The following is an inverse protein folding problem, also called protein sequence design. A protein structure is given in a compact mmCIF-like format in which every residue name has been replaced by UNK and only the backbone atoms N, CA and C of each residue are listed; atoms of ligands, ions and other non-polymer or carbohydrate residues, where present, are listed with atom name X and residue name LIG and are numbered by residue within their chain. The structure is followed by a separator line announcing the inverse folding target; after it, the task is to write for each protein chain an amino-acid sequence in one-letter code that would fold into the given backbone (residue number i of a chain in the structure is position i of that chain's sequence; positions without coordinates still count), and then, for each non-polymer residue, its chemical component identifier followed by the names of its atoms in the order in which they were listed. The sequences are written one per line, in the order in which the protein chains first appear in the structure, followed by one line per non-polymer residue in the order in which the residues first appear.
data_IF_473969985942
#
_entry.id   IF_473969985942
#
_cell.length_a   1.000
_cell.length_b   1.000
_cell.length_c   1.000
_cell.angle_alpha   90.00
_cell.angle_beta   90.00
_cell.angle_gamma   90.00
#
_symmetry.space_group_name_H-M   'P 1'
#
loop_
_entity.id
_entity.type
_entity.pdbx_description
1 polymer ?
#
# COMPACT_ATOMS: atom_id res chain seq x y z
N UNK A 1 -10.63 -11.73 0.73
CA UNK A 1 -10.74 -10.49 1.42
C UNK A 1 -10.82 -10.80 2.74
N UNK A 2 -9.73 -10.25 3.55
CA UNK A 2 -9.27 -9.50 4.26
C UNK A 2 -8.94 -8.01 4.65
N UNK A 3 -9.10 -8.02 6.05
CA UNK A 3 -9.63 -6.59 6.51
C UNK A 3 -8.93 -6.76 7.83
N UNK A 4 -7.97 -5.38 8.19
CA UNK A 4 -7.50 -5.29 9.36
C UNK A 4 -8.12 -4.48 10.41
N UNK A 5 -9.17 -3.37 9.59
CA UNK A 5 -9.49 -2.44 10.62
C UNK A 5 -9.14 -1.18 11.27
N UNK A 6 -8.95 -0.82 12.42
CA UNK A 6 -8.68 0.85 13.10
C UNK A 6 -7.69 0.36 13.97
N UNK A 7 -6.11 1.09 13.34
CA UNK A 7 -4.79 0.89 13.97
C UNK A 7 -3.51 -0.13 13.29
N UNK A 8 -2.97 -0.28 13.85
CA UNK A 8 -1.95 -0.97 13.30
C UNK A 8 -2.28 -2.58 13.31
N UNK A 9 -2.37 -2.77 11.87
CA UNK A 9 -3.01 -4.20 12.02
C UNK A 9 -1.93 -5.33 11.06
N UNK A 10 -2.06 -6.39 11.15
CA UNK A 10 -1.05 -7.57 10.58
C UNK A 10 -2.07 -8.91 9.89
N UNK A 11 -2.23 -8.59 8.57
CA UNK A 11 -2.96 -9.28 7.69
C UNK A 11 -1.97 -10.12 7.00
N UNK A 12 -2.51 -11.77 6.81
CA UNK A 12 -1.99 -12.72 6.19
C UNK A 12 -2.69 -13.46 5.17
N UNK A 13 -2.91 -13.08 4.10
CA UNK A 13 -3.76 -13.91 3.09
C UNK A 13 -3.82 -15.71 3.00
N UNK A 14 -2.22 -15.61 2.81
CA UNK A 14 -2.05 -17.54 3.13
C UNK A 14 -2.01 -18.01 1.68
N UNK A 15 -3.13 -19.18 1.39
CA UNK A 15 -2.97 -19.36 0.46
C UNK A 15 -4.05 -19.42 -0.60
N UNK A 16 -4.10 -19.16 -2.02
CA UNK A 16 -4.90 -18.39 -2.95
C UNK A 16 -4.70 -17.30 -3.43
N UNK A 17 -5.63 -16.34 -3.84
CA UNK A 17 -5.63 -15.17 -4.68
C UNK A 17 -6.26 -14.11 -3.54
N UNK A 18 -5.20 -13.82 -2.64
CA UNK A 18 -6.58 -13.12 -1.71
C UNK A 18 -6.26 -11.23 -1.95
N UNK A 19 -7.56 -10.73 -1.33
CA UNK A 19 -7.16 -9.32 -1.33
C UNK A 19 -7.09 -8.80 0.07
N UNK A 20 -6.37 -7.91 0.20
CA UNK A 20 -5.83 -7.37 1.73
C UNK A 20 -6.04 -5.88 1.64
N UNK A 21 -6.96 -5.39 2.98
CA UNK A 21 -6.70 -4.00 2.72
C UNK A 21 -6.47 -3.87 4.49
N UNK A 22 -5.43 -3.01 4.64
CA UNK A 22 -5.14 -2.75 6.20
C UNK A 22 -6.04 -1.95 6.93
N UNK A 23 -6.62 -0.87 6.26
CA UNK A 23 -7.44 0.17 7.18
C UNK A 23 -8.92 -0.19 6.28
N UNK A 24 -9.94 0.84 7.23
CA UNK A 24 -11.11 0.93 6.81
C UNK A 24 -11.08 1.88 5.82
N UNK A 25 -12.04 1.91 4.47
CA UNK A 25 -12.12 2.46 3.69
C UNK A 25 -13.06 3.64 4.57
N UNK A 26 -14.10 3.51 5.09
CA UNK A 26 -15.10 4.81 5.39
C UNK A 26 -14.39 6.01 5.90
N UNK A 27 -14.27 6.84 5.29
CA UNK A 27 -13.36 8.31 5.47
C UNK A 27 -13.66 9.10 7.59
N UNK A 28 -14.54 8.86 8.13
CA UNK A 28 -14.73 9.41 9.04
C UNK A 28 -14.42 9.46 10.66
N UNK A 29 -14.18 8.03 10.58
CA UNK A 29 -13.12 7.24 11.89
C UNK A 29 -11.62 6.83 11.71
N UNK A 30 -10.76 6.99 10.50
CA UNK A 30 -9.78 6.70 10.49
C UNK A 30 -9.24 7.44 11.50
N UNK A 31 -8.95 6.67 12.64
CA UNK A 31 -7.24 7.16 13.49
C UNK A 31 -6.85 7.91 13.19
N UNK A 32 -5.62 8.32 14.42
CA UNK A 32 -3.95 8.85 14.16
C UNK A 32 -3.20 8.41 13.11
N UNK A 33 -1.98 8.28 13.16
CA UNK A 33 -1.27 7.25 12.57
C UNK A 33 -1.46 5.90 12.75
N UNK A 34 -1.53 4.94 11.59
CA UNK A 34 -1.42 3.69 11.06
C UNK A 34 -0.55 3.34 10.35
N UNK A 35 0.30 1.93 11.02
CA UNK A 35 1.28 1.41 10.29
C UNK A 35 0.53 -0.27 9.60
N UNK A 36 0.07 -0.63 8.60
CA UNK A 36 -0.58 -2.28 8.77
C UNK A 36 0.54 -3.15 7.93
N UNK A 37 0.90 -4.57 8.62
CA UNK A 37 1.61 -5.28 7.92
C UNK A 37 0.67 -6.13 6.76
N UNK A 38 0.88 -5.85 5.49
CA UNK A 38 0.13 -6.81 4.87
C UNK A 38 1.52 -7.92 3.99
N UNK A 39 0.94 -9.10 4.42
CA UNK A 39 1.73 -10.58 3.70
C UNK A 39 0.70 -11.31 3.10
N UNK A 40 1.00 -11.25 1.11
CA UNK A 40 -0.20 -12.27 0.24
C UNK A 40 -0.03 -13.65 0.91
N UNK A 41 1.57 -13.81 1.13
CA UNK A 41 1.80 -15.46 1.10
C UNK A 41 1.50 -16.12 -0.63
N UNK A 42 1.13 -16.96 -0.56
CA UNK A 42 0.40 -17.46 -1.96
C UNK A 42 -0.06 -17.64 -2.67
N UNK A 43 -0.23 -17.17 -4.15
CA UNK A 43 -1.20 -16.64 -4.60
C UNK A 43 -0.83 -15.60 -5.92
N UNK A 44 -1.67 -14.88 -6.54
CA UNK A 44 -1.81 -13.20 -6.88
C UNK A 44 -3.13 -12.92 -5.95
N UNK A 45 -1.93 -12.09 -5.30
CA UNK A 45 -2.89 -11.35 -4.12
C UNK A 45 -3.20 -9.66 -4.85
N UNK A 46 -4.42 -8.84 -4.54
CA UNK A 46 -4.51 -7.79 -4.13
C UNK A 46 -4.35 -6.79 -3.34
N UNK A 47 -3.17 -5.64 -3.08
CA UNK A 47 -2.59 -5.03 -2.07
C UNK A 47 -3.74 -3.82 -2.14
N UNK A 48 -4.93 -3.54 -1.78
CA UNK A 48 -5.74 -2.34 -1.80
C UNK A 48 -5.16 -1.47 -1.17
N UNK A 49 -4.72 -0.66 -0.88
CA UNK A 49 -4.29 1.16 -1.04
C UNK A 49 -4.88 2.14 -1.36
N UNK A 50 -5.54 1.94 -2.16
CA UNK A 50 -6.83 2.89 -2.82
C UNK A 50 -8.00 1.81 -3.06
N UNK A 51 -9.13 3.01 -2.92
CA UNK A 51 -10.46 2.41 -3.92
C UNK A 51 -10.79 3.94 -5.13
N UNK A 52 -11.88 3.50 -5.57
CA UNK A 52 -12.38 4.55 -6.81
C UNK A 52 -12.58 6.14 -5.76
N UNK A 53 -12.92 5.85 -4.94
CA UNK A 53 -12.73 7.26 -3.73
C UNK A 53 -12.01 7.74 -3.30
N UNK A 54 -10.68 7.08 -2.94
CA UNK A 54 -9.62 7.74 -1.80
C UNK A 54 -8.40 6.56 -1.52
N UNK A 55 -7.26 7.48 -1.78
CA UNK A 55 -6.35 7.10 -1.21
C UNK A 55 -6.29 6.52 0.18
N UNK A 56 -6.31 5.53 0.93
CA UNK A 56 -6.20 5.02 2.46
C UNK A 56 -5.42 5.15 3.04
N UNK A 57 -3.90 5.49 2.20
CA UNK A 57 -2.95 5.80 3.43
C UNK A 57 -2.34 7.59 3.57
N UNK A 58 -3.29 8.12 2.96
CA UNK A 58 -3.11 9.56 2.36
C UNK A 58 -3.62 10.48 3.55
N UNK A 59 -2.78 10.53 4.66
CA UNK A 59 -2.89 11.44 6.05
C UNK A 59 -1.52 12.20 6.40
N UNK A 60 -1.00 12.82 5.45
CA UNK A 60 -0.07 13.72 5.60
C UNK A 60 1.30 13.48 6.30
N UNK A 61 2.36 13.01 5.37
CA UNK A 61 3.60 12.57 5.45
C UNK A 61 3.85 11.06 5.71
N UNK A 62 4.96 10.51 6.30
CA UNK A 62 5.31 9.08 6.76
C UNK A 62 5.03 8.69 7.95
N UNK A 63 4.01 8.67 8.81
CA UNK A 63 3.07 7.84 10.12
C UNK A 63 2.42 7.21 9.29
N UNK A 64 1.63 7.38 8.03
CA UNK A 64 0.65 6.20 7.75
C UNK A 64 0.58 5.39 6.71
N UNK A 65 1.06 4.86 6.44
CA UNK A 65 1.22 3.58 5.33
C UNK A 65 1.18 2.22 6.26
N UNK A 66 1.20 1.40 4.65
CA UNK A 66 1.28 0.01 4.86
C UNK A 66 2.54 -0.22 4.23
N UNK A 67 2.93 -1.56 5.03
CA UNK A 67 4.60 -1.88 4.97
C UNK A 67 3.91 -3.73 4.36
N UNK A 68 3.99 -4.02 2.70
CA UNK A 68 3.83 -5.05 2.10
C UNK A 68 5.24 -5.66 2.32
N UNK A 69 5.06 -6.76 3.01
CA UNK A 69 6.73 -7.75 3.00
C UNK A 69 6.94 -8.61 2.03
N UNK A 70 6.37 -9.21 1.03
CA UNK A 70 6.50 -10.64 0.19
C UNK A 70 6.19 -10.14 -0.83
N UNK A 71 5.69 -9.42 -1.57
CA UNK A 71 5.05 -8.62 -2.82
C UNK A 71 5.50 -9.40 -4.02
N UNK A 72 5.37 -10.16 -4.85
CA UNK A 72 5.97 -11.09 -5.87
C UNK A 72 5.00 -10.48 -7.19
N UNK A 73 5.62 -9.83 -8.11
CA UNK A 73 5.29 -9.42 -9.12
C UNK A 73 4.90 -10.52 -10.17
N UNK A 74 6.18 -11.90 -10.32
CA UNK A 74 5.83 -13.12 -10.34
C UNK A 74 4.88 -13.92 -10.10
N UNK A 75 4.24 -13.63 -8.92
CA UNK A 75 3.02 -14.52 -8.77
C UNK A 75 1.61 -14.05 -9.27
N UNK A 76 1.72 -12.52 -10.04
CA UNK A 76 0.71 -11.86 -10.13
C UNK A 76 0.40 -11.10 -9.47
N UNK A 77 1.01 -10.53 -8.02
CA UNK A 77 0.40 -9.54 -7.47
C UNK A 77 -0.02 -7.91 -7.60
N UNK A 78 -0.37 -7.39 -7.15
CA UNK A 78 -1.15 -6.10 -7.32
C UNK A 78 -1.28 -5.50 -6.69
N UNK A 79 -1.15 -3.96 -6.75
CA UNK A 79 -0.93 -2.45 -6.11
C UNK A 79 -1.98 -1.73 -6.58
N UNK A 80 -3.40 -2.02 -5.79
CA UNK A 80 -4.26 -1.00 -6.03
C UNK A 80 -4.43 0.38 -5.60
N UNK A 81 -4.05 1.20 -5.95
CA UNK A 81 -4.17 2.83 -5.71
C UNK A 81 -5.67 3.63 -6.50
N UNK A 82 -5.66 4.78 -5.97
CA UNK A 82 -6.62 5.69 -6.42
C UNK A 82 -6.33 6.36 -7.15
N UNK A 83 -7.24 6.95 -8.08
CA UNK A 83 -6.43 7.73 -9.48
C UNK A 83 -5.80 7.31 -10.77
N UNK A 84 -4.77 7.71 -10.71
CA UNK A 84 -4.10 8.24 -11.91
C UNK A 84 -2.39 8.08 -11.32
N UNK A 85 -1.32 7.01 -12.46
CA UNK A 85 0.27 6.71 -12.36
C UNK A 85 0.72 8.42 -11.82
N UNK A 86 0.81 9.31 -12.41
CA UNK A 86 1.20 10.56 -12.64
C UNK A 86 0.86 11.72 -11.21
N UNK A 87 0.11 10.74 -10.33
CA UNK A 87 -0.13 11.54 -8.86
C UNK A 87 1.09 10.73 -7.93
N UNK A 88 1.40 9.60 -8.40
CA UNK A 88 2.47 8.98 -7.90
C UNK A 88 4.20 8.66 -7.95
N UNK A 89 4.90 8.61 -7.23
CA UNK A 89 6.48 8.36 -7.32
C UNK A 89 6.94 7.42 -6.44
N UNK A 90 7.98 7.02 -6.82
CA UNK A 90 8.50 5.69 -6.51
C UNK A 90 9.93 6.49 -5.77
N UNK A 91 10.12 5.58 -4.64
CA UNK A 91 11.48 6.27 -4.12
C UNK A 91 11.98 4.80 -3.13
N UNK A 92 13.05 5.46 -1.98
CA UNK A 92 13.56 4.76 -0.99
C UNK A 92 12.52 5.05 0.25
N UNK A 93 12.15 3.96 0.86
CA UNK A 93 11.31 4.31 2.51
C UNK A 93 12.49 5.36 3.14
N UNK A 94 11.87 6.60 3.96
CA UNK A 94 11.97 7.30 4.40
C UNK A 94 13.02 6.84 5.70
N UNK A 95 13.45 7.34 6.28
CA UNK A 95 14.82 7.55 7.42
C UNK A 95 13.78 6.91 8.83
N UNK A 96 15.11 5.93 9.02
CA UNK A 96 13.23 5.08 10.18
C UNK A 96 12.24 4.62 10.28
N UNK A 97 11.57 4.57 9.09
CA UNK A 97 10.78 3.18 8.30
C UNK A 97 11.55 1.93 8.20
N UNK A 98 10.62 1.07 7.69
CA UNK A 98 11.56 -0.45 7.32
C UNK A 98 12.50 0.11 6.09
N UNK A 99 13.52 -0.80 5.82
CA UNK A 99 13.96 -0.48 3.85
C UNK A 99 13.35 -0.97 3.19
N UNK A 100 12.90 -0.38 1.51
CA UNK A 100 11.78 -0.99 0.48
C UNK A 100 12.02 0.33 0.09
N UNK A 101 11.25 -0.63 -1.27
CA UNK A 101 10.75 0.57 -2.21
C UNK A 101 9.60 1.39 -1.32
N UNK A 102 9.36 2.46 -1.55
CA UNK A 102 8.51 3.52 -1.37
C UNK A 102 7.43 3.77 -2.17
N UNK A 103 5.74 3.95 -2.01
CA UNK A 103 5.09 4.84 -2.81
C UNK A 103 4.37 5.66 -2.09
N UNK A 104 4.51 6.97 -2.99
CA UNK A 104 4.29 8.05 -2.38
C UNK A 104 3.07 8.45 -3.43
N UNK A 105 1.99 8.97 -3.08
CA UNK A 105 1.00 10.26 -3.44
C UNK A 105 1.90 11.52 -3.30
N UNK A 106 2.03 12.02 -4.64
CA UNK A 106 2.19 13.29 -4.62
C UNK A 106 1.22 14.48 -4.46
N UNK A 107 1.85 15.62 -3.10
CA UNK A 107 0.81 16.75 -2.62
C UNK A 107 1.19 17.99 -2.94
N UNK A 108 0.46 18.84 -3.00
CA UNK A 108 1.11 20.12 -2.71
C UNK A 108 1.51 20.28 -1.35
N UNK A 109 3.13 19.99 -0.99
CA UNK A 109 3.41 19.83 0.39
C UNK A 109 4.51 18.91 0.18
N UNK A 110 4.24 18.25 1.88
CA UNK A 110 4.99 17.24 2.13
C UNK A 110 4.23 15.93 1.20
N UNK A 111 5.02 14.98 0.19
CA UNK A 111 4.29 13.90 -0.03
C UNK A 111 3.80 12.90 1.13
N UNK A 112 2.85 12.01 0.56
CA UNK A 112 2.05 10.97 1.78
C UNK A 112 2.70 10.21 1.49
N UNK A 113 3.54 8.79 2.08
CA UNK A 113 3.95 8.11 2.36
C UNK A 113 2.93 6.78 2.40
N UNK A 114 2.33 6.19 0.85
CA UNK A 114 1.37 4.80 0.93
C UNK A 114 1.70 4.13 1.68
N UNK A 115 2.61 3.24 0.82
CA UNK A 115 3.38 1.81 1.29
C UNK A 115 4.71 2.02 1.51
N UNK A 116 5.23 0.95 1.83
CA UNK A 116 6.92 0.44 1.18
C UNK A 116 6.75 -0.94 1.23
N UNK A 117 7.29 -1.34 0.28
CA UNK A 117 6.98 -2.55 -0.49
C UNK A 117 8.82 -3.07 -0.26
N UNK A 118 8.70 -4.37 1.16
CA UNK A 118 10.32 -4.85 1.36
C UNK A 118 11.44 -5.17 0.36
N UNK A 119 12.00 -4.78 0.21
CA UNK A 119 13.04 -4.98 -0.15
C UNK A 119 13.65 -4.48 -1.87
N UNK A 120 14.03 -4.38 -2.99
CA UNK A 120 14.11 -3.84 -3.99
C UNK A 120 13.36 -4.72 -5.56
N UNK A 121 11.72 -3.93 -5.04
CA UNK A 121 10.62 -4.67 -5.97
C UNK A 121 11.23 -4.18 -7.81
N UNK A 122 11.80 -3.37 -7.65
CA UNK A 122 12.26 -3.32 -9.24
C UNK A 122 11.19 -2.70 -10.06
N UNK A 123 10.10 -1.48 -9.28
CA UNK A 123 8.80 -1.39 -9.98
C UNK A 123 9.23 0.09 -10.37
N UNK A 124 7.96 -0.35 -11.83
CA UNK A 124 7.51 1.27 -12.24
C UNK A 124 6.25 1.47 -12.23
N UNK A 125 5.69 2.80 -12.01
CA UNK A 125 4.03 2.91 -11.77
C UNK A 125 3.51 2.83 -13.24
N UNK A 126 4.10 2.04 -14.52
CA UNK A 126 3.91 1.41 -15.34
C UNK A 126 3.78 0.15 -15.90
N UNK A 127 4.04 -0.41 -14.51
CA UNK A 127 4.10 -2.07 -14.74
C UNK A 127 3.07 -2.39 -14.74
N UNK A 128 2.66 -3.48 -15.03
CA UNK A 128 1.26 -4.27 -14.53
C UNK A 128 0.92 -4.88 -13.06
N UNK A 129 1.84 -4.98 -12.09
CA UNK A 129 2.02 -4.72 -10.70
C UNK A 129 0.78 -3.59 -10.41
N UNK A 130 0.82 -2.49 -10.98
CA UNK A 130 0.22 -1.24 -10.22
C UNK A 130 -1.19 -1.23 -11.10
N UNK A 131 -2.11 -1.28 -10.14
CA UNK A 131 -3.63 -1.13 -10.47
C UNK A 131 -4.09 0.31 -10.52
N UNK A 132 -4.66 1.02 -11.22
CA UNK A 132 -5.27 2.53 -10.74
C UNK A 132 -6.60 2.63 -11.22
N UNK A 133 -7.67 3.10 -9.66
CA UNK A 133 -9.01 2.89 -10.04
C UNK A 133 -9.77 4.34 -9.44
#
# INVERSE_FOLDING_TARGET
MLKGGFGNDFLVGGSGNDQLIGTYAEASQRGGAERDVLLGNGGADTFWLGDASQSFYAKKGNTNYALIQDFRASQGDILQLHGSADQYSLGAAPAGQPKGTAIYLNTNGEDDLIAVIKGNANLTLASDSFKFV
#
